data_IF_293899788953
#
_entry.id   IF_293899788953
#
_cell.length_a   1.000
_cell.length_b   1.000
_cell.length_c   1.000
_cell.angle_alpha   90.00
_cell.angle_beta   90.00
_cell.angle_gamma   90.00
#
_symmetry.space_group_name_H-M   'P 1'
#
loop_
_entity.id
_entity.type
_entity.pdbx_description
1 polymer ?
#
# COMPACT_ATOMS: atom_id res chain seq x y z
N UNK A 1 4.19 4.69 7.98
CA UNK A 1 2.34 5.41 8.09
C UNK A 1 1.56 4.28 8.40
N UNK A 2 0.83 4.64 9.70
CA UNK A 2 -0.07 3.40 10.48
C UNK A 2 -1.80 3.96 9.59
N UNK A 3 -2.13 2.82 8.85
CA UNK A 3 -3.69 3.01 8.53
C UNK A 3 -4.34 3.57 9.54
N UNK A 4 -5.54 3.95 8.93
CA UNK A 4 -7.03 4.57 10.47
C UNK A 4 -5.77 5.19 11.22
N UNK A 5 -4.58 6.22 11.67
CA UNK A 5 -3.89 6.76 12.45
C UNK A 5 -2.91 8.55 11.44
N UNK A 6 -2.33 7.71 10.97
CA UNK A 6 -1.21 8.89 10.35
C UNK A 6 -2.37 9.26 9.12
N UNK A 7 -1.72 10.93 8.79
CA UNK A 7 -2.18 11.61 7.89
C UNK A 7 -0.88 11.67 6.69
N UNK A 8 -1.12 11.73 5.56
CA UNK A 8 -0.52 12.24 4.32
C UNK A 8 -0.85 13.62 3.50
N UNK A 9 0.24 14.51 3.30
CA UNK A 9 -0.09 15.86 2.70
C UNK A 9 0.10 15.33 1.66
N UNK A 10 -0.66 16.06 0.09
CA UNK A 10 0.15 15.29 -1.32
C UNK A 10 -0.47 16.94 -1.46
N UNK A 11 0.81 17.34 -2.38
CA UNK A 11 0.38 18.84 -3.12
C UNK A 11 1.01 18.51 -5.01
N UNK A 12 0.29 19.05 -5.48
CA UNK A 12 0.54 19.11 -6.90
C UNK A 12 0.06 20.58 -7.62
N UNK A 13 1.42 20.72 -9.01
CA UNK A 13 1.60 21.53 -9.31
C UNK A 13 1.02 21.60 -10.54
N UNK A 14 0.70 22.09 -12.01
CA UNK A 14 0.90 22.14 -13.20
C UNK A 14 2.48 22.77 -13.29
N UNK A 15 3.28 21.96 -14.81
CA UNK A 15 4.56 22.42 -14.60
C UNK A 15 4.94 23.70 -15.08
N UNK A 16 5.17 25.15 -15.47
CA UNK A 16 4.96 26.33 -15.58
C UNK A 16 5.79 26.48 -16.92
N UNK A 17 6.51 25.54 -17.60
CA UNK A 17 7.09 25.37 -18.38
C UNK A 17 6.16 24.36 -19.77
N UNK A 18 5.38 23.91 -18.98
CA UNK A 18 4.47 22.83 -20.01
C UNK A 18 3.49 23.78 -21.31
N UNK A 19 4.00 23.80 -21.74
CA UNK A 19 3.73 24.58 -23.58
C UNK A 19 2.30 23.66 -24.06
N UNK A 20 1.77 22.79 -23.58
CA UNK A 20 0.60 22.15 -23.84
C UNK A 20 -0.71 22.62 -23.09
N UNK A 21 -1.73 21.81 -23.47
CA UNK A 21 -3.50 22.53 -23.62
C UNK A 21 -3.76 21.37 -22.18
N UNK A 22 -3.30 22.66 -21.19
CA UNK A 22 -3.77 22.55 -19.68
C UNK A 22 -5.65 22.78 -19.62
N UNK A 23 -6.23 23.17 -20.59
CA UNK A 23 -7.41 23.60 -20.88
C UNK A 23 -8.66 22.16 -21.03
N UNK A 24 -7.43 21.38 -21.52
CA UNK A 24 -8.03 19.68 -21.38
C UNK A 24 -8.47 19.75 -19.64
N UNK A 25 -7.60 19.75 -18.65
CA UNK A 25 -7.37 19.22 -17.93
C UNK A 25 -9.13 19.95 -16.99
N UNK A 26 -9.62 18.54 -16.30
CA UNK A 26 -10.89 18.81 -15.27
C UNK A 26 -10.95 18.57 -13.65
N UNK A 27 -10.46 17.25 -13.65
CA UNK A 27 -10.20 17.05 -12.36
C UNK A 27 -8.54 15.78 -11.93
N UNK A 28 -7.92 16.31 -11.04
CA UNK A 28 -6.94 15.86 -10.74
C UNK A 28 -7.75 14.58 -9.48
N UNK A 29 -7.14 13.35 -10.18
CA UNK A 29 -7.76 12.37 -9.38
C UNK A 29 -5.94 11.98 -8.45
N UNK A 30 -5.63 12.06 -7.49
CA UNK A 30 -4.56 11.79 -6.91
C UNK A 30 -5.00 10.15 -6.24
N UNK A 31 -3.90 9.38 -6.62
CA UNK A 31 -3.93 7.84 -5.66
C UNK A 31 -2.73 7.44 -5.30
N UNK A 32 -3.03 6.36 -4.64
CA UNK A 32 -1.65 5.82 -4.18
C UNK A 32 -1.29 4.19 -4.74
N UNK A 33 -0.30 3.90 -4.75
CA UNK A 33 0.50 3.23 -5.63
C UNK A 33 1.34 2.49 -5.61
N UNK A 34 1.70 1.17 -5.35
CA UNK A 34 2.42 0.06 -4.89
C UNK A 34 3.67 0.54 -5.69
N UNK A 35 5.10 0.28 -4.93
CA UNK A 35 6.16 0.52 -5.49
C UNK A 35 6.76 -0.87 -6.03
N UNK A 36 7.55 -1.23 -6.60
CA UNK A 36 7.83 -2.35 -7.40
C UNK A 36 8.18 -3.26 -6.22
N UNK A 37 8.94 -2.99 -5.16
CA UNK A 37 9.31 -4.23 -4.04
C UNK A 37 8.00 -4.73 -3.59
N UNK A 38 6.93 -3.81 -3.69
CA UNK A 38 5.41 -4.56 -3.03
C UNK A 38 4.83 -5.17 -4.21
N UNK A 39 4.99 -5.17 -5.62
CA UNK A 39 4.68 -5.86 -6.61
C UNK A 39 5.35 -7.39 -7.22
N UNK A 40 5.87 -7.55 -6.03
CA UNK A 40 6.21 -9.16 -6.64
C UNK A 40 6.03 -10.29 -6.04
N UNK A 41 5.63 -11.06 -7.11
CA UNK A 41 4.80 -12.10 -7.03
C UNK A 41 3.13 -11.27 -6.56
N UNK A 42 2.66 -10.75 -6.79
CA UNK A 42 1.47 -10.17 -7.03
C UNK A 42 1.36 -9.35 -7.89
N UNK A 43 0.39 -10.55 -9.05
CA UNK A 43 0.32 -10.08 -10.28
C UNK A 43 -1.04 -8.91 -10.22
N UNK A 44 -1.68 -8.64 -9.48
CA UNK A 44 -2.85 -8.36 -8.59
C UNK A 44 -2.61 -6.41 -8.24
N UNK A 45 -0.81 -6.32 -8.42
CA UNK A 45 -0.49 -5.13 -7.83
C UNK A 45 0.55 -4.61 -9.32
N UNK A 46 0.52 -5.26 -10.53
CA UNK A 46 1.37 -5.26 -11.33
C UNK A 46 1.32 -3.63 -12.14
N UNK A 47 2.55 -3.52 -12.86
CA UNK A 47 2.49 -2.44 -13.55
C UNK A 47 2.76 -2.59 -15.05
N UNK A 48 1.59 -1.67 -15.64
CA UNK A 48 1.49 -2.12 -17.16
C UNK A 48 1.57 -0.55 -18.34
N UNK A 49 2.23 -0.75 -19.33
CA UNK A 49 2.04 0.26 -19.72
C UNK A 49 0.76 1.12 -20.72
N UNK A 50 -0.17 0.38 -20.90
CA UNK A 50 -1.36 0.48 -20.64
C UNK A 50 -2.32 0.89 -19.35
N UNK A 51 -2.87 1.62 -19.25
CA UNK A 51 -2.79 3.00 -18.32
C UNK A 51 -4.31 2.18 -18.03
N UNK A 52 -4.94 1.51 -18.66
CA UNK A 52 -6.48 0.76 -18.91
C UNK A 52 -5.99 -0.50 -17.82
N UNK A 53 -4.95 -0.99 -17.81
CA UNK A 53 -4.45 -2.28 -17.39
C UNK A 53 -3.20 -2.44 -16.08
N UNK A 54 -3.16 -1.13 -16.13
CA UNK A 54 -2.23 -0.63 -15.35
C UNK A 54 -2.56 -0.56 -13.67
N UNK A 55 -2.46 -2.34 -12.82
CA UNK A 55 -2.88 -2.04 -11.62
C UNK A 55 -2.19 -1.91 -10.38
N UNK A 56 -1.13 -0.78 -10.95
CA UNK A 56 0.09 -0.38 -9.55
C UNK A 56 -0.69 0.45 -8.67
N UNK A 57 -1.59 1.63 -9.66
CA UNK A 57 -2.61 2.42 -8.71
C UNK A 57 -4.08 2.57 -8.17
N UNK A 58 -4.16 1.59 -7.32
CA UNK A 58 -5.87 1.27 -7.32
C UNK A 58 -6.43 1.82 -5.78
N UNK A 59 -5.38 2.49 -5.03
CA UNK A 59 -5.98 3.09 -4.05
C UNK A 59 -6.31 4.68 -4.00
N UNK A 60 -7.76 5.15 -4.60
CA UNK A 60 -7.75 6.58 -4.07
C UNK A 60 -7.69 7.52 -3.18
N UNK A 61 -6.79 8.57 -2.81
CA UNK A 61 -6.56 9.61 -2.33
C UNK A 61 -7.64 10.49 -2.48
N UNK A 62 -7.88 11.13 -2.90
CA UNK A 62 -8.83 12.25 -3.41
C UNK A 62 -9.02 12.50 -5.04
N UNK A 63 -10.14 13.37 -5.13
CA UNK A 63 -10.76 13.45 -6.48
C UNK A 63 -11.28 15.16 -6.39
N UNK A 64 -10.51 15.87 -7.02
CA UNK A 64 -10.56 17.36 -7.24
C UNK A 64 -10.32 18.07 -8.13
N UNK A 65 -11.43 19.67 -8.41
CA UNK A 65 -11.18 20.05 -9.75
C UNK A 65 -10.00 20.23 -9.89
N UNK A 66 -9.75 20.24 -11.21
CA UNK A 66 -8.01 21.22 -11.59
C UNK A 66 -8.44 22.69 -11.82
N UNK A 67 -6.77 23.29 -10.99
CA UNK A 67 -7.27 24.93 -10.88
C UNK A 67 -5.64 25.29 -11.37
N UNK A 68 -5.61 25.77 -12.64
CA UNK A 68 -3.95 26.26 -13.27
C UNK A 68 -3.31 26.89 -12.10
N UNK A 69 -3.80 27.87 -11.46
CA UNK A 69 -3.52 28.94 -10.62
C UNK A 69 -2.10 29.05 -9.71
N UNK A 70 -2.15 27.90 -9.17
CA UNK A 70 -1.62 27.37 -7.77
C UNK A 70 -1.43 25.85 -7.64
N UNK A 71 -0.21 25.67 -6.50
CA UNK A 71 -0.03 24.44 -6.07
C UNK A 71 -1.17 24.38 -5.20
N UNK A 72 -1.87 23.22 -5.51
CA UNK A 72 -3.10 22.38 -4.63
C UNK A 72 -2.23 21.26 -3.83
N UNK A 73 -2.95 21.50 -2.51
CA UNK A 73 -2.70 20.30 -1.42
C UNK A 73 -3.98 19.59 -0.45
N UNK A 74 -4.02 18.04 -0.84
CA UNK A 74 -5.18 17.94 0.25
C UNK A 74 -4.38 17.00 0.97
N UNK A 75 -4.88 16.99 2.61
CA UNK A 75 -4.88 15.76 3.55
C UNK A 75 -5.28 14.90 3.43
N UNK A 76 -5.16 13.48 3.12
CA UNK A 76 -5.64 12.37 3.63
C UNK A 76 -5.31 11.53 4.69
N UNK A 77 -6.07 11.35 5.49
CA UNK A 77 -6.27 10.46 6.67
C UNK A 77 -5.90 9.34 5.95
N UNK A 78 -4.60 8.16 6.32
CA UNK A 78 -4.69 6.87 5.20
C UNK A 78 -6.01 6.02 5.50
N UNK A 79 -6.21 5.55 4.71
CA UNK A 79 -7.58 4.47 4.59
C UNK A 79 -6.72 3.03 5.73
N UNK A 80 -8.45 2.64 6.56
CA UNK A 80 -8.20 1.49 7.20
C UNK A 80 -7.90 0.36 6.74
N UNK A 81 -8.60 0.26 5.11
CA UNK A 81 -8.03 -0.35 4.30
C UNK A 81 -6.97 -0.50 3.68
N UNK A 82 -6.14 0.61 3.62
CA UNK A 82 -4.84 0.25 2.92
C UNK A 82 -4.06 -1.29 3.74
N UNK A 83 -3.72 -1.75 3.03
CA UNK A 83 -2.70 -2.79 2.96
C UNK A 83 -1.38 -2.31 3.45
N UNK A 84 -0.52 -3.23 4.39
CA UNK A 84 1.14 -3.27 4.48
C UNK A 84 1.74 -3.39 3.08
N UNK A 85 2.36 -2.54 2.69
CA UNK A 85 3.19 -2.15 1.51
C UNK A 85 4.09 -1.02 1.40
N UNK A 86 4.89 -0.37 0.85
CA UNK A 86 5.78 0.16 0.09
C UNK A 86 5.05 1.11 -1.12
N UNK A 87 4.75 2.07 -0.86
CA UNK A 87 3.90 2.95 -1.98
C UNK A 87 5.03 4.63 -2.55
N UNK A 88 4.05 4.83 -3.14
CA UNK A 88 4.31 5.90 -3.99
C UNK A 88 2.57 6.73 -4.26
N UNK A 89 2.99 8.14 -4.47
CA UNK A 89 1.81 9.06 -5.02
C UNK A 89 1.88 9.12 -6.47
N UNK A 90 0.78 8.69 -7.33
CA UNK A 90 0.57 9.71 -8.39
C UNK A 90 -0.63 10.78 -8.73
N UNK A 91 -0.67 11.43 -9.45
CA UNK A 91 -1.77 12.48 -9.75
C UNK A 91 -1.80 12.37 -11.19
N UNK A 92 -3.21 12.05 -11.55
CA UNK A 92 -3.72 11.83 -12.48
C UNK A 92 -4.72 13.11 -13.44
N UNK A 93 -4.14 13.92 -14.31
CA UNK A 93 -4.97 14.81 -15.12
C UNK A 93 -6.32 13.90 -15.12
N UNK A 94 -7.44 14.23 -15.13
CA UNK A 94 -8.76 13.65 -16.19
C UNK A 94 -9.37 14.72 -17.56
N UNK A 95 -9.65 14.94 -18.14
CA UNK A 95 -10.37 15.31 -19.10
C UNK A 95 -12.08 15.17 -18.83
N UNK A 96 -12.59 16.24 -19.65
CA UNK A 96 -14.10 16.30 -19.15
C UNK A 96 -14.71 14.67 -19.56
N UNK A 97 -14.44 14.10 -20.17
CA UNK A 97 -15.24 12.72 -20.04
C UNK A 97 -14.13 11.45 -19.18
N UNK A 98 -13.82 12.16 -18.35
CA UNK A 98 -13.29 11.76 -16.80
C UNK A 98 -11.79 10.40 -17.35
N UNK A 99 -11.34 10.81 -18.67
CA UNK A 99 -10.14 10.09 -19.32
C UNK A 99 -8.86 10.37 -18.71
N UNK A 100 -7.98 9.56 -18.34
CA UNK A 100 -6.78 10.33 -18.15
C UNK A 100 -5.71 10.81 -19.18
N UNK A 101 -5.77 12.17 -19.26
CA UNK A 101 -4.65 12.63 -20.45
C UNK A 101 -3.19 13.01 -19.51
N UNK A 102 -2.80 12.88 -18.27
CA UNK A 102 -1.43 13.36 -18.03
C UNK A 102 -1.50 12.41 -16.87
N UNK A 103 -0.15 12.30 -16.32
CA UNK A 103 -0.18 12.16 -14.55
C UNK A 103 1.52 12.96 -14.27
N UNK A 104 1.33 13.17 -12.66
CA UNK A 104 2.60 13.38 -11.93
C UNK A 104 2.93 12.41 -11.11
N UNK A 105 4.17 11.92 -10.47
CA UNK A 105 4.21 11.26 -9.54
C UNK A 105 5.35 11.74 -9.08
N UNK A 106 5.37 11.28 -7.38
CA UNK A 106 6.39 11.51 -6.49
C UNK A 106 7.80 10.92 -6.25
N UNK A 107 7.72 9.51 -7.31
CA UNK A 107 9.00 8.71 -7.41
C UNK A 107 9.81 8.88 -9.35
N UNK A 108 10.92 8.78 -9.05
CA UNK A 108 11.62 8.54 -10.30
C UNK A 108 10.94 7.64 -11.07
N UNK A 109 11.14 8.07 -12.67
CA UNK A 109 10.82 6.96 -13.42
C UNK A 109 11.54 5.15 -13.47
N UNK A 110 12.32 4.63 -12.49
CA UNK A 110 12.48 3.65 -11.83
C UNK A 110 11.97 3.05 -10.84
N UNK A 111 10.99 4.16 -10.22
CA UNK A 111 10.23 4.05 -9.04
C UNK A 111 10.73 3.20 -7.85
N UNK A 112 12.39 4.05 -7.45
CA UNK A 112 12.92 3.67 -6.85
C UNK A 112 12.81 4.62 -5.47
N UNK A 113 12.76 6.04 -5.49
CA UNK A 113 13.12 7.35 -4.89
C UNK A 113 12.09 7.43 -4.08
N UNK A 114 11.77 8.01 -3.01
CA UNK A 114 10.52 8.68 -2.54
C UNK A 114 9.19 8.21 -1.96
N UNK A 115 9.44 7.07 -1.68
CA UNK A 115 9.15 5.50 -1.28
C UNK A 115 8.73 6.00 0.42
N UNK A 116 7.44 5.30 0.54
CA UNK A 116 7.40 5.02 2.12
C UNK A 116 6.20 3.85 2.10
N UNK A 117 6.39 3.71 3.50
CA UNK A 117 5.73 2.35 4.13
C UNK A 117 4.43 2.85 4.79
N UNK A 118 3.51 2.27 4.49
CA UNK A 118 2.45 1.59 5.11
C UNK A 118 2.02 0.68 5.77
N UNK A 119 1.65 0.68 6.99
CA UNK A 119 1.36 -0.51 7.75
C UNK A 119 -0.24 -0.38 7.90
N UNK A 120 -0.94 -1.00 7.24
CA UNK A 120 -1.81 -1.56 7.06
C UNK A 120 -2.53 -2.40 8.82
N UNK A 121 -4.15 -2.43 8.88
CA UNK A 121 -4.68 -3.34 10.11
C UNK A 121 -4.62 -4.59 9.82
N UNK A 122 -3.47 -5.52 10.54
CA UNK A 122 -3.93 -6.62 10.62
C UNK A 122 -5.13 -7.34 11.80
N UNK A 123 -5.67 -8.38 10.71
CA UNK A 123 -6.33 -8.91 11.62
C UNK A 123 -5.72 -9.85 12.53
N UNK A 124 -4.72 -9.78 12.11
CA UNK A 124 -3.27 -11.06 13.72
C UNK A 124 -2.64 -10.02 14.80
N UNK A 125 -3.87 -10.29 15.90
CA UNK A 125 -3.44 -9.53 17.67
C UNK A 125 -2.19 -10.31 17.81
N UNK A 126 -1.57 -9.57 18.57
CA UNK A 126 -0.59 -10.16 19.10
C UNK A 126 -0.69 -11.08 20.00
N UNK A 127 -1.46 -11.02 21.10
CA UNK A 127 -1.86 -12.03 21.92
C UNK A 127 -2.13 -13.64 21.12
N UNK A 128 -2.60 -13.72 20.07
CA UNK A 128 -3.03 -14.77 19.21
C UNK A 128 -1.60 -14.96 18.82
N UNK A 129 -0.42 -13.92 18.43
CA UNK A 129 0.88 -15.29 18.15
C UNK A 129 1.42 -15.65 19.16
N UNK A 130 1.07 -15.00 20.49
CA UNK A 130 1.52 -15.08 21.87
C UNK A 130 0.79 -16.68 22.14
N UNK A 131 -0.09 -16.55 22.30
CA UNK A 131 -1.39 -18.16 22.64
C UNK A 131 -0.54 -19.06 21.55
N UNK A 132 -0.39 -19.14 20.53
CA UNK A 132 0.74 -19.74 19.56
C UNK A 132 1.47 -20.66 19.63
N UNK A 133 2.68 -19.56 20.35
CA UNK A 133 4.21 -20.24 20.91
C UNK A 133 3.67 -20.92 22.15
N UNK A 134 2.46 -20.59 22.34
CA UNK A 134 2.44 -21.33 24.05
C UNK A 134 1.82 -22.47 23.46
N UNK A 135 0.93 -22.67 23.24
CA UNK A 135 0.33 -23.92 22.83
C UNK A 135 1.04 -25.20 21.64
N UNK A 136 2.30 -24.05 20.81
CA UNK A 136 3.26 -25.03 19.93
C UNK A 136 4.62 -25.54 20.94
N UNK A 137 4.78 -24.67 22.50
CA UNK A 137 5.88 -24.87 23.21
C UNK A 137 5.41 -26.63 24.21
N UNK A 138 4.01 -26.45 24.47
CA UNK A 138 3.24 -27.35 25.27
C UNK A 138 3.28 -28.81 24.57
N UNK A 139 2.39 -28.52 23.32
CA UNK A 139 2.75 -29.71 22.39
C UNK A 139 4.28 -30.31 22.63
N UNK A 140 5.13 -30.00 22.41
CA UNK A 140 6.64 -30.69 22.10
C UNK A 140 6.86 -30.72 23.47
N UNK A 141 6.53 -30.37 24.59
CA UNK A 141 7.17 -30.52 25.92
C UNK A 141 6.09 -32.01 26.57
N UNK A 142 4.64 -31.89 26.04
CA UNK A 142 3.81 -33.17 26.83
C UNK A 142 4.22 -34.17 25.99
N UNK A 143 4.95 -34.34 24.38
CA UNK A 143 5.16 -35.24 24.00
C UNK A 143 6.58 -36.18 24.35
N UNK A 144 7.32 -34.88 24.55
CA UNK A 144 8.82 -35.43 25.50
C UNK A 144 8.43 -35.83 26.56
N UNK A 145 7.27 -35.66 27.50
CA UNK A 145 7.10 -36.03 28.81
C UNK A 145 6.30 -37.66 28.58
N UNK A 146 5.32 -37.47 27.45
CA UNK A 146 5.03 -38.89 27.63
C UNK A 146 6.09 -40.02 27.02
N UNK A 147 7.16 -39.50 26.03
CA UNK A 147 8.11 -40.79 25.55
C UNK A 147 9.01 -41.03 26.84
N UNK A 148 9.02 -39.92 28.06
CA UNK A 148 9.65 -40.68 29.08
C UNK A 148 9.08 -41.42 29.94
N UNK A 149 7.58 -41.39 30.52
CA UNK A 149 6.99 -41.61 31.56
C UNK A 149 7.10 -43.14 30.24
N UNK A 150 6.63 -43.24 28.86
CA UNK A 150 6.45 -44.88 28.82
C UNK A 150 7.85 -45.32 28.73
N UNK A 151 9.44 -45.07 28.63
CA UNK A 151 10.08 -45.49 28.67
C UNK A 151 10.46 -45.53 30.30
N UNK A 152 10.13 -45.08 31.54
CA UNK A 152 10.09 -45.57 32.57
C UNK A 152 8.84 -46.73 33.34
N UNK A 153 8.13 -46.79 32.39
CA UNK A 153 6.85 -47.62 32.88
C UNK A 153 7.54 -49.06 31.91
N UNK A 154 7.78 -49.31 30.54
CA UNK A 154 8.79 -50.27 30.17
C UNK A 154 9.92 -50.82 30.55
N UNK A 155 10.10 -49.92 31.39
CA UNK A 155 11.50 -50.43 32.82
C UNK A 155 11.27 -51.32 33.93
N UNK A 156 10.07 -50.99 34.45
CA UNK A 156 9.12 -51.12 35.45
C UNK A 156 8.15 -52.94 35.37
N UNK A 157 8.08 -52.86 34.17
CA UNK A 157 7.22 -54.50 33.51
C UNK A 157 8.47 -54.94 33.16
#
# INVERSE_FOLDING_TARGET
LKAGEDKIEVTWALNQTFSGDADSYKTINVKLCYAPLSQENRGWRKTNNDLHKDKTCQLDIASVPFTAATPSSVEWVVGRDTPTATYFVRAYALDSSGRQVGFGQTTDASKKTNLFRIQGISGRQLWVDVAAGCFSALSVLSLFGFFLVEKRMAKKA
#
